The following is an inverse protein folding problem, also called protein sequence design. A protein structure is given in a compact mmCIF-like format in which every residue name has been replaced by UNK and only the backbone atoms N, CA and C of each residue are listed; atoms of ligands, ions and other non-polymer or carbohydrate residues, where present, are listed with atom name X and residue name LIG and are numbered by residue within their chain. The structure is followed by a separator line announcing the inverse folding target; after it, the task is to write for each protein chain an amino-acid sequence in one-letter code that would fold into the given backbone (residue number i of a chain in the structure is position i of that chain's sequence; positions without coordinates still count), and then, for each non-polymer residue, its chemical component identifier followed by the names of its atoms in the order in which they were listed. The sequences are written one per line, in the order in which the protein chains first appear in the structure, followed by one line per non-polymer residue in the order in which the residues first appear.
data_IF_166641912123
#
_entry.id   IF_166641912123
#
_cell.length_a   1.000
_cell.length_b   1.000
_cell.length_c   1.000
_cell.angle_alpha   90.00
_cell.angle_beta   90.00
_cell.angle_gamma   90.00
#
_symmetry.space_group_name_H-M   'P 1'
#
loop_
_entity.id
_entity.type
_entity.pdbx_description
1 polymer ?
#
# COMPACT_ATOMS: atom_id res chain seq x y z
N UNK A 1 -6.95 7.74 2.49
CA UNK A 1 -7.58 6.65 3.09
C UNK A 1 -6.45 5.72 3.85
N UNK A 2 -7.04 5.61 5.00
CA UNK A 2 -5.96 4.50 6.19
C UNK A 2 -6.32 2.93 5.52
N UNK A 3 -4.93 2.33 5.78
CA UNK A 3 -4.99 1.19 5.17
C UNK A 3 -4.28 -0.05 6.55
N UNK A 4 -4.63 -0.75 6.49
CA UNK A 4 -3.80 -1.86 7.24
C UNK A 4 -2.89 -2.51 6.79
N UNK A 5 -1.88 -1.81 6.18
CA UNK A 5 -0.65 -2.43 5.47
C UNK A 5 0.28 -3.69 6.39
N UNK A 6 0.45 -4.95 6.32
CA UNK A 6 1.27 -5.84 6.57
C UNK A 6 2.93 -5.41 6.57
N UNK A 7 3.55 -4.94 7.46
CA UNK A 7 4.96 -4.53 6.84
C UNK A 7 6.19 -5.17 7.79
N UNK A 8 6.76 -5.94 7.07
CA UNK A 8 7.42 -7.18 7.95
C UNK A 8 8.97 -6.72 8.11
N UNK A 9 9.39 -5.42 7.44
CA UNK A 9 10.79 -5.11 7.67
C UNK A 9 10.70 -3.96 8.84
N UNK A 10 11.70 -4.04 9.85
CA UNK A 10 11.79 -3.53 11.04
C UNK A 10 12.76 -2.53 11.42
N UNK A 11 13.11 -1.93 10.59
CA UNK A 11 14.56 -0.57 9.45
C UNK A 11 14.52 -0.05 8.33
N UNK A 12 14.92 0.79 8.24
CA UNK A 12 14.89 1.75 7.10
C UNK A 12 15.37 1.42 5.72
N UNK A 13 14.80 1.54 4.84
CA UNK A 13 15.73 1.12 2.88
C UNK A 13 16.31 2.03 2.97
N UNK A 14 17.67 2.20 2.56
CA UNK A 14 18.84 3.14 2.12
C UNK A 14 18.33 3.15 0.24
N UNK A 15 18.04 4.26 -0.08
CA UNK A 15 17.92 4.17 -1.52
C UNK A 15 18.98 5.44 -1.96
N UNK A 16 19.89 4.54 -2.81
CA UNK A 16 20.94 5.27 -3.41
C UNK A 16 20.24 6.57 -4.45
N UNK A 17 20.80 7.84 -4.45
CA UNK A 17 20.87 9.10 -5.73
C UNK A 17 20.41 8.02 -6.84
N UNK A 18 19.43 8.32 -7.74
CA UNK A 18 19.21 7.83 -9.36
C UNK A 18 19.35 8.82 -10.62
N UNK A 19 19.46 8.86 -10.84
CA UNK A 19 20.04 9.73 -12.49
C UNK A 19 18.36 10.26 -13.13
N UNK A 20 17.07 9.47 -12.15
CA UNK A 20 15.85 9.60 -13.12
C UNK A 20 14.68 9.48 -11.35
N UNK A 21 13.64 10.14 -11.81
CA UNK A 21 13.13 9.78 -10.93
C UNK A 21 12.67 8.61 -10.94
N UNK A 22 12.16 8.34 -9.35
CA UNK A 22 11.90 6.96 -8.42
C UNK A 22 10.43 7.32 -8.04
N UNK A 23 9.21 6.65 -7.90
CA UNK A 23 8.30 6.20 -7.42
C UNK A 23 8.59 5.82 -6.12
N UNK A 24 8.42 5.80 -4.95
CA UNK A 24 8.12 5.23 -3.79
C UNK A 24 6.78 4.65 -3.65
N UNK A 25 6.27 2.96 -3.38
CA UNK A 25 5.07 2.88 -2.71
C UNK A 25 4.65 3.26 -1.58
N UNK A 26 3.67 4.35 -1.83
CA UNK A 26 2.80 4.93 -0.57
C UNK A 26 1.64 4.40 0.04
N UNK A 27 1.10 3.31 -1.39
CA UNK A 27 0.06 2.38 -0.84
C UNK A 27 -0.24 0.94 -0.32
N UNK A 28 1.32 0.39 -0.14
CA UNK A 28 1.43 -0.60 0.55
C UNK A 28 1.51 -1.94 -0.23
N UNK A 29 0.68 -1.85 -1.31
CA UNK A 29 0.68 -3.19 -2.15
C UNK A 29 1.51 -3.21 -3.14
N UNK A 30 3.01 -2.65 -3.32
CA UNK A 30 3.45 -3.00 -4.04
C UNK A 30 4.51 -4.39 -3.64
N UNK A 31 4.31 -5.29 -4.96
CA UNK A 31 5.28 -6.61 -4.67
C UNK A 31 7.11 -6.25 -4.80
N UNK A 32 7.26 -4.43 -4.97
CA UNK A 32 8.62 -4.82 -5.46
C UNK A 32 8.82 -3.73 -4.33
N UNK A 33 8.26 -3.53 -3.22
CA UNK A 33 8.53 -2.83 -2.22
C UNK A 33 10.25 -2.11 -2.08
N UNK A 34 10.85 -1.05 -2.12
CA UNK A 34 9.87 -0.22 -1.67
C UNK A 34 9.24 0.82 -2.67
N UNK A 35 9.76 0.40 -3.83
CA UNK A 35 9.16 0.97 -5.10
C UNK A 35 7.79 1.20 -5.53
N UNK A 36 7.36 2.33 -6.33
CA UNK A 36 6.02 1.80 -7.17
C UNK A 36 6.18 0.87 -8.32
N UNK A 37 5.48 -0.37 -8.30
CA UNK A 37 5.10 -0.92 -9.61
C UNK A 37 3.77 -1.03 -9.81
N UNK A 38 2.88 0.48 -9.39
CA UNK A 38 1.37 0.17 -10.11
C UNK A 38 0.34 -0.12 -9.71
N UNK A 39 0.58 -1.30 -8.67
CA UNK A 39 -0.38 -1.87 -8.08
C UNK A 39 -1.00 -0.83 -7.12
N UNK A 40 -0.91 0.37 -7.09
CA UNK A 40 -1.97 1.57 -6.22
C UNK A 40 -3.29 1.78 -7.00
N UNK A 41 -3.41 1.55 -8.27
CA UNK A 41 -4.50 1.81 -9.24
C UNK A 41 -5.87 1.08 -8.65
N UNK A 42 -5.73 -0.27 -7.64
CA UNK A 42 -6.46 -0.79 -7.41
C UNK A 42 -7.05 -0.09 -5.67
N UNK A 43 -6.05 1.31 -5.55
CA UNK A 43 -6.90 1.99 -4.35
C UNK A 43 -7.26 2.94 -4.65
N UNK A 44 -7.99 3.05 -6.06
CA UNK A 44 -8.66 4.31 -6.74
C UNK A 44 -10.07 4.27 -6.22
N UNK A 45 -10.99 3.19 -6.42
CA UNK A 45 -11.92 2.82 -5.81
C UNK A 45 -12.22 2.96 -4.45
N UNK A 46 -11.23 3.28 -2.95
CA UNK A 46 -11.15 3.20 -1.92
C UNK A 46 -12.21 4.31 -1.24
N UNK A 47 -12.61 4.41 -0.22
CA UNK A 47 -13.34 5.13 0.25
C UNK A 47 -13.05 5.87 1.48
N UNK A 48 -12.85 7.20 1.91
CA UNK A 48 -12.30 7.59 3.02
C UNK A 48 -13.29 7.39 4.34
N UNK A 49 -14.48 6.93 4.05
CA UNK A 49 -14.75 6.14 5.60
C UNK A 49 -14.92 4.86 5.48
N UNK A 50 -13.48 4.35 5.09
CA UNK A 50 -13.83 2.66 4.95
C UNK A 50 -12.07 2.49 5.15
N UNK A 51 -11.70 1.60 5.56
CA UNK A 51 -10.67 0.62 6.01
C UNK A 51 -10.79 -0.79 5.14
N UNK A 52 -9.70 -0.56 4.29
CA UNK A 52 -9.32 -2.20 3.68
C UNK A 52 -8.52 -3.38 3.80
N UNK A 53 -8.90 -4.27 3.92
CA UNK A 53 -7.84 -5.26 3.79
C UNK A 53 -7.62 -5.49 2.83
N UNK A 54 -6.08 -5.69 2.24
CA UNK A 54 -5.94 -6.62 0.86
C UNK A 54 -5.34 -7.99 1.23
N UNK A 55 -5.64 -9.11 0.28
CA UNK A 55 -5.01 -10.45 -0.13
C UNK A 55 -3.39 -9.94 -0.46
N UNK A 56 -1.94 -10.29 0.15
CA UNK A 56 -1.06 -10.20 -0.03
C UNK A 56 -0.31 -10.49 -1.13
N UNK A 57 -1.23 -11.78 -1.91
CA UNK A 57 -0.90 -12.74 -3.21
C UNK A 57 -1.38 -12.30 -4.15
N UNK A 58 -2.65 -11.91 -4.02
CA UNK A 58 -3.69 -11.11 -5.33
C UNK A 58 -4.29 -10.14 -5.40
N UNK A 59 -3.49 -9.09 -4.33
CA UNK A 59 -3.77 -7.58 -3.78
C UNK A 59 -5.43 -7.35 -4.52
N UNK A 60 -6.60 -8.33 -3.90
CA UNK A 60 -7.85 -7.93 -3.75
C UNK A 60 -7.87 -7.34 -2.65
N UNK A 61 -8.71 -6.86 -2.39
CA UNK A 61 -9.90 -6.32 -0.94
C UNK A 61 -10.26 -7.94 -0.44
N UNK A 62 -9.97 -8.37 0.65
CA UNK A 62 -10.70 -9.40 1.20
C UNK A 62 -11.44 -8.74 2.41
N UNK A 63 -11.37 -7.80 3.15
CA UNK A 63 -11.87 -7.41 3.98
C UNK A 63 -12.32 -5.98 3.68
N UNK A 64 -14.03 -4.75 3.57
CA UNK A 64 -14.10 -4.11 4.10
C UNK A 64 -14.96 -3.73 5.38
N UNK A 65 -14.26 -2.60 6.04
CA UNK A 65 -14.65 -2.34 7.76
C UNK A 65 -15.27 -0.51 7.47
N UNK A 66 -16.12 0.28 8.19
CA UNK A 66 -16.15 1.16 8.58
C UNK A 66 -14.94 1.96 9.49
N UNK A 67 -14.30 2.82 8.98
CA UNK A 67 -13.15 4.02 9.62
C UNK A 67 -13.83 4.74 10.46
N UNK A 68 -13.44 4.19 11.77
CA UNK A 68 -14.38 4.50 12.79
C UNK A 68 -14.91 3.87 14.37
N UNK A 69 -14.96 4.53 15.33
CA UNK A 69 -15.10 3.54 16.87
C UNK A 69 -16.45 2.62 16.65
N UNK A 70 -16.25 2.02 16.42
CA UNK A 70 -18.05 0.84 16.28
C UNK A 70 -18.76 0.95 17.15
#
# INVERSE_FOLDING_TARGET
MPRLVRHDLTGPIKIEPQDKPVFICGCGLTRNFPFCDGSHKACKAERPDRLYVYDADTQTVVEERPDGPS
#
